data_IF_608106908171
#
_entry.id   IF_608106908171
#
_cell.length_a   1.000
_cell.length_b   1.000
_cell.length_c   1.000
_cell.angle_alpha   90.00
_cell.angle_beta   90.00
_cell.angle_gamma   90.00
#
_symmetry.space_group_name_H-M   'P 1'
#
loop_
_entity.id
_entity.type
_entity.pdbx_description
1 polymer ?
#
# COMPACT_ATOMS: atom_id res chain seq x y z
N UNK A 1 -19.08 -15.22 -7.98
CA UNK A 1 -18.11 -15.52 -6.95
C UNK A 1 -17.36 -14.38 -7.31
N UNK A 2 -16.99 -13.36 -6.82
CA UNK A 2 -16.85 -12.01 -7.16
C UNK A 2 -14.99 -11.93 -6.91
N UNK A 3 -13.94 -12.82 -8.03
CA UNK A 3 -12.80 -12.52 -7.58
C UNK A 3 -11.88 -11.35 -7.25
N UNK A 4 -11.71 -10.93 -5.73
CA UNK A 4 -11.00 -9.51 -5.64
C UNK A 4 -10.05 -9.85 -6.14
N UNK A 5 -9.39 -8.45 -6.83
CA UNK A 5 -8.36 -8.63 -7.07
C UNK A 5 -7.46 -7.92 -6.29
N UNK A 6 -6.35 -8.15 -6.46
CA UNK A 6 -5.23 -8.48 -5.33
C UNK A 6 -4.50 -6.45 -4.83
N UNK A 7 -4.90 -6.04 -5.92
CA UNK A 7 -4.62 -4.33 -6.11
C UNK A 7 -6.20 -3.66 -4.86
N UNK A 8 -7.41 -4.40 -5.21
CA UNK A 8 -8.19 -4.08 -4.39
C UNK A 8 -8.22 -4.50 -3.02
N UNK A 9 -7.15 -5.37 -2.13
CA UNK A 9 -6.71 -5.74 -0.89
C UNK A 9 -6.16 -5.00 -0.42
N UNK A 10 -5.47 -4.50 -1.37
CA UNK A 10 -4.15 -3.89 -0.87
C UNK A 10 -4.27 -2.49 -0.63
N UNK A 11 -5.56 -1.90 -1.01
CA UNK A 11 -5.79 -0.16 -0.94
C UNK A 11 -6.84 -0.93 0.25
N UNK A 12 -7.68 -1.27 0.60
CA UNK A 12 -8.35 -1.77 1.65
C UNK A 12 -7.24 -1.54 3.14
N UNK A 13 -6.88 -2.59 2.89
CA UNK A 13 -5.35 -3.00 4.31
C UNK A 13 -5.05 -1.74 4.32
N UNK A 14 -4.39 -0.94 3.83
CA UNK A 14 -3.21 0.01 3.78
C UNK A 14 -4.77 1.39 4.12
N UNK A 15 -5.87 1.44 3.87
CA UNK A 15 -6.66 2.38 4.74
C UNK A 15 -6.96 2.02 5.93
N UNK A 16 -6.74 0.88 6.64
CA UNK A 16 -7.15 0.27 7.43
C UNK A 16 -6.30 0.76 8.68
N UNK A 17 -4.98 0.65 8.37
CA UNK A 17 -3.44 0.69 8.90
C UNK A 17 -2.57 1.88 8.42
N UNK A 18 -2.69 2.48 7.74
CA UNK A 18 -1.88 3.79 7.68
C UNK A 18 -2.87 4.94 8.31
N UNK A 19 -1.58 5.74 8.24
CA UNK A 19 -2.35 7.41 8.66
C UNK A 19 -3.02 7.98 7.62
N UNK A 20 -4.32 8.95 8.02
CA UNK A 20 -4.75 9.08 6.69
C UNK A 20 -3.71 9.86 5.51
N UNK A 21 -2.77 10.81 5.80
CA UNK A 21 -1.53 11.16 5.26
C UNK A 21 -0.83 10.24 4.85
N UNK A 22 -0.32 9.37 4.72
CA UNK A 22 0.03 7.77 4.75
C UNK A 22 -0.71 7.34 3.37
N UNK A 23 -1.99 7.04 3.60
CA UNK A 23 -2.69 6.51 2.98
C UNK A 23 -3.19 7.22 1.75
N UNK A 24 -3.22 8.32 1.53
CA UNK A 24 -3.29 10.13 0.99
C UNK A 24 -2.05 9.56 -0.23
N UNK A 25 -0.85 9.77 0.13
CA UNK A 25 0.31 9.65 -0.24
C UNK A 25 0.06 8.15 -1.09
N UNK A 26 -0.01 6.92 -0.70
CA UNK A 26 -0.06 5.90 -0.93
C UNK A 26 -0.76 5.88 -2.62
N UNK A 27 -2.17 6.65 -2.38
CA UNK A 27 -2.73 6.91 -3.78
C UNK A 27 -2.27 7.67 -4.78
N UNK A 28 -1.82 8.45 -4.30
CA UNK A 28 -1.30 9.60 -5.32
C UNK A 28 -0.63 8.79 -6.18
N UNK A 29 0.65 7.89 -5.72
CA UNK A 29 2.06 7.36 -6.12
C UNK A 29 1.07 6.26 -6.90
N UNK A 30 -0.12 5.30 -6.54
CA UNK A 30 -1.01 4.63 -7.68
C UNK A 30 -1.47 5.53 -8.82
N UNK A 31 -1.73 6.46 -8.76
CA UNK A 31 -1.76 6.97 -9.54
C UNK A 31 -0.50 7.84 -10.90
N UNK A 32 0.32 8.03 -9.92
CA UNK A 32 1.46 8.14 -11.03
C UNK A 32 2.36 7.05 -11.28
N UNK A 33 1.71 5.56 -11.25
CA UNK A 33 1.99 4.59 -12.01
C UNK A 33 1.57 4.57 -13.52
N UNK A 34 0.18 5.48 -14.01
CA UNK A 34 -0.29 5.34 -15.10
C UNK A 34 0.07 6.75 -15.99
N UNK A 35 1.31 7.34 -15.18
CA UNK A 35 1.53 8.24 -15.90
C UNK A 35 2.13 8.41 -17.69
N UNK A 36 2.52 9.18 -18.26
CA UNK A 36 3.53 8.48 -19.59
C UNK A 36 4.66 8.66 -19.58
N UNK A 37 5.16 9.68 -18.44
CA UNK A 37 6.33 9.17 -18.31
C UNK A 37 7.18 8.39 -17.62
N UNK A 38 8.43 7.69 -18.51
CA UNK A 38 8.65 6.28 -17.73
C UNK A 38 9.51 6.69 -16.48
N UNK A 39 10.02 7.38 -16.44
CA UNK A 39 10.99 7.93 -14.92
C UNK A 39 9.84 8.51 -13.76
N UNK A 40 8.88 9.28 -14.39
CA UNK A 40 8.05 9.40 -13.04
C UNK A 40 7.24 7.95 -12.89
N UNK A 41 6.87 6.74 -13.79
CA UNK A 41 5.99 5.59 -13.32
C UNK A 41 7.33 4.94 -12.51
N UNK A 42 8.70 4.77 -12.96
CA UNK A 42 9.72 3.96 -12.32
C UNK A 42 9.70 4.35 -10.72
N UNK A 43 10.10 6.13 -10.48
CA UNK A 43 9.75 6.31 -8.99
C UNK A 43 8.81 6.14 -8.05
N UNK A 44 7.65 6.19 -9.35
CA UNK A 44 6.55 5.98 -8.39
C UNK A 44 6.33 4.26 -7.59
N UNK A 45 6.77 3.83 -8.89
CA UNK A 45 6.86 1.82 -8.15
C UNK A 45 7.62 2.07 -7.20
N UNK A 46 9.05 2.52 -7.21
CA UNK A 46 9.69 2.71 -6.17
C UNK A 46 9.09 2.76 -4.81
N UNK A 47 8.61 3.96 -4.47
CA UNK A 47 7.90 4.67 -3.27
C UNK A 47 6.78 3.82 -3.20
N UNK A 48 6.11 2.84 -4.18
CA UNK A 48 5.05 1.80 -3.71
C UNK A 48 5.23 0.14 -3.26
N UNK A 49 7.06 -0.02 -3.68
CA UNK A 49 7.36 -1.06 -3.10
C UNK A 49 7.87 -0.35 -1.54
N UNK A 50 8.47 0.56 -1.22
CA UNK A 50 8.55 0.70 -0.05
C UNK A 50 7.74 1.02 1.18
N UNK A 51 6.57 1.77 0.48
CA UNK A 51 5.09 1.90 1.43
C UNK A 51 4.61 0.53 1.45
N UNK A 52 4.67 -0.30 0.23
CA UNK A 52 4.11 -1.86 0.61
C UNK A 52 4.84 -2.64 1.49
N UNK A 53 6.41 -2.46 1.72
CA UNK A 53 6.98 -3.30 2.56
C UNK A 53 6.56 -2.92 4.38
N UNK A 54 5.92 -1.37 4.01
CA UNK A 54 6.09 -0.57 5.83
C UNK A 54 4.66 -0.80 6.22
N UNK A 55 3.62 -1.45 4.76
CA UNK A 55 2.19 -1.85 4.93
C UNK A 55 2.08 -3.35 5.69
N UNK A 56 3.09 -3.88 5.45
CA UNK A 56 3.83 -5.81 5.60
C UNK A 56 3.90 -5.95 7.20
N UNK A 57 4.73 -4.68 7.23
CA UNK A 57 6.05 -4.31 8.61
C UNK A 57 4.60 -4.00 9.99
N UNK A 58 3.35 -3.49 9.53
CA UNK A 58 2.71 -2.80 10.34
C UNK A 58 1.39 -3.80 10.37
N UNK A 59 1.19 -4.34 9.71
CA UNK A 59 0.25 -5.51 9.52
C UNK A 59 1.28 -7.17 10.69
N UNK A 60 1.92 -6.97 10.38
CA UNK A 60 2.82 -8.56 10.90
C UNK A 60 2.44 -7.84 13.04
N UNK A 61 3.23 -6.50 12.90
CA UNK A 61 3.08 -5.90 13.88
C UNK A 61 2.01 -6.26 14.75
N UNK A 62 0.73 -5.74 14.56
CA UNK A 62 -0.56 -5.84 14.14
C UNK A 62 -0.99 -7.43 15.03
N UNK A 63 -0.19 -8.45 14.31
CA UNK A 63 -0.64 -9.55 14.05
C UNK A 63 -0.04 -10.51 15.39
N UNK A 64 1.38 -9.86 15.18
CA UNK A 64 2.55 -10.64 16.33
C UNK A 64 1.31 -10.39 18.01
N UNK A 65 1.07 -9.22 17.99
CA UNK A 65 -0.03 -8.44 19.18
C UNK A 65 -0.95 -9.64 19.17
N UNK A 66 -1.48 -9.39 18.41
CA UNK A 66 -3.23 -10.45 18.64
C UNK A 66 -3.00 -12.10 19.24
N UNK A 67 -1.21 -12.52 18.72
CA UNK A 67 -0.98 -13.93 19.25
C UNK A 67 -0.39 -13.32 20.43
N UNK A 68 0.23 -12.32 20.90
CA UNK A 68 0.97 -12.67 22.13
C UNK A 68 0.11 -12.65 23.49
N UNK A 69 -1.25 -12.06 23.41
CA UNK A 69 -2.44 -12.49 24.19
C UNK A 69 -3.06 -13.52 23.91
#
# INVERSE_FOLDING_TARGET
MAKLSSEVIVMRLAKQVFTEEEYQRFMALAELREHSNPQIRAAANLELLKMSERLQALLDARHSHLHAV
#
